data_IF_222887313614
#
_entry.id   IF_222887313614
#
_cell.length_a   1.000
_cell.length_b   1.000
_cell.length_c   1.000
_cell.angle_alpha   90.00
_cell.angle_beta   90.00
_cell.angle_gamma   90.00
#
_symmetry.space_group_name_H-M   'P 1'
#
loop_
_entity.id
_entity.type
_entity.pdbx_description
1 polymer ?
#
# COMPACT_ATOMS: atom_id res chain seq x y z
N UNK A 1 -20.79 -5.53 12.20
CA UNK A 1 -20.17 -5.03 13.58
C UNK A 1 -19.19 -6.34 14.06
N UNK A 2 -18.11 -5.93 14.41
CA UNK A 2 -17.18 -7.12 14.91
C UNK A 2 -16.97 -5.91 16.19
N UNK A 3 -17.33 -6.19 17.33
CA UNK A 3 -16.83 -5.38 18.52
C UNK A 3 -15.17 -6.26 19.03
N UNK A 4 -14.38 -5.35 18.81
CA UNK A 4 -13.11 -5.71 19.59
C UNK A 4 -13.04 -5.69 20.97
N UNK A 5 -13.60 -7.26 21.63
CA UNK A 5 -13.37 -7.08 22.75
C UNK A 5 -12.09 -7.89 22.98
N UNK A 6 -11.35 -6.91 23.34
CA UNK A 6 -9.42 -7.02 24.01
C UNK A 6 -9.98 -7.97 25.32
N UNK A 7 -10.23 -9.21 25.86
CA UNK A 7 -9.93 -9.65 27.51
C UNK A 7 -8.24 -9.74 27.41
N UNK A 8 -8.03 -8.81 28.69
CA UNK A 8 -6.39 -8.94 28.97
C UNK A 8 -6.90 -7.68 30.35
N UNK A 9 -6.09 -8.32 31.40
CA UNK A 9 -6.61 -7.57 32.57
C UNK A 9 -5.60 -6.35 33.20
N UNK A 10 -4.79 -5.64 31.87
CA UNK A 10 -4.31 -4.44 32.49
C UNK A 10 -4.88 -3.00 31.47
N UNK A 11 -5.07 -2.46 32.38
CA UNK A 11 -5.93 -1.28 31.88
C UNK A 11 -5.34 -0.32 30.83
N UNK A 12 -5.18 -1.08 29.59
CA UNK A 12 -4.97 -0.23 28.31
C UNK A 12 -6.28 0.52 28.27
N UNK A 13 -6.62 1.72 28.18
CA UNK A 13 -7.57 3.10 27.74
C UNK A 13 -7.19 2.68 26.45
N UNK A 14 -7.89 1.81 25.74
CA UNK A 14 -7.97 1.86 24.54
C UNK A 14 -9.68 2.97 24.16
N UNK A 15 -9.22 4.20 23.62
CA UNK A 15 -10.60 4.77 23.13
C UNK A 15 -10.65 4.36 21.59
N UNK A 16 -11.40 4.29 21.29
CA UNK A 16 -12.07 4.20 19.94
C UNK A 16 -13.02 4.97 19.16
N UNK A 17 -12.48 6.33 18.49
CA UNK A 17 -13.86 6.82 17.47
C UNK A 17 -13.76 6.13 16.38
N UNK A 18 -15.19 6.51 16.15
CA UNK A 18 -15.71 5.88 14.73
C UNK A 18 -15.50 6.99 13.56
N UNK A 19 -15.56 7.06 12.15
CA UNK A 19 -15.38 7.68 10.95
C UNK A 19 -15.91 7.43 9.65
N UNK A 20 -16.70 7.75 9.15
CA UNK A 20 -17.25 7.08 7.68
C UNK A 20 -16.07 7.48 6.66
N UNK A 21 -16.00 6.27 5.86
CA UNK A 21 -14.98 6.92 4.61
C UNK A 21 -15.78 5.62 3.30
N UNK A 22 -15.31 6.69 2.26
CA UNK A 22 -15.58 5.09 1.28
C UNK A 22 -17.41 5.34 0.72
N UNK A 23 -17.87 4.22 0.11
CA UNK A 23 -19.09 4.37 -0.11
C UNK A 23 -20.26 4.68 0.71
N UNK A 24 -19.74 4.25 2.38
CA UNK A 24 -20.57 5.06 3.11
C UNK A 24 -20.82 6.68 3.59
N UNK A 25 -19.55 7.24 2.81
CA UNK A 25 -19.29 8.40 3.79
C UNK A 25 -20.25 9.43 2.06
N UNK A 26 -19.73 8.46 0.62
CA UNK A 26 -20.28 9.18 0.00
C UNK A 26 -22.32 8.98 0.04
N UNK A 27 -22.89 8.16 0.24
CA UNK A 27 -24.41 8.29 0.62
C UNK A 27 -24.83 8.89 2.18
N UNK A 28 -23.77 9.62 2.37
CA UNK A 28 -24.12 9.97 3.91
C UNK A 28 -24.08 12.16 3.32
N UNK A 29 -22.89 12.35 2.91
CA UNK A 29 -22.04 13.65 2.66
C UNK A 29 -21.58 13.31 1.48
N UNK A 30 -21.68 12.61 0.31
CA UNK A 30 -21.61 13.15 -0.82
C UNK A 30 -20.06 13.02 -1.10
N UNK A 31 -19.33 13.08 -0.23
CA UNK A 31 -17.79 13.12 -0.20
C UNK A 31 -17.14 11.87 0.35
N UNK A 32 -16.47 10.68 0.02
CA UNK A 32 -15.46 9.63 0.09
C UNK A 32 -14.89 9.68 0.90
N UNK A 33 -14.21 10.70 1.73
CA UNK A 33 -13.21 10.97 2.44
C UNK A 33 -13.26 12.47 3.23
N UNK A 34 -14.91 12.60 3.95
CA UNK A 34 -14.83 13.88 4.86
C UNK A 34 -13.40 14.14 5.36
N UNK A 35 -13.76 16.14 5.56
CA UNK A 35 -12.89 16.18 6.41
C UNK A 35 -12.64 15.80 7.69
N UNK A 36 -14.24 15.79 8.82
CA UNK A 36 -13.97 15.12 9.81
C UNK A 36 -13.66 13.98 9.45
N UNK A 37 -13.71 12.99 8.79
CA UNK A 37 -12.61 12.18 9.20
C UNK A 37 -11.34 12.26 8.87
N UNK A 38 -11.02 13.25 7.93
CA UNK A 38 -9.17 13.43 8.00
C UNK A 38 -9.02 13.90 9.31
N UNK A 39 -9.63 14.51 10.30
CA UNK A 39 -8.96 14.89 11.31
C UNK A 39 -9.24 14.22 12.11
N UNK A 40 -10.05 13.33 12.50
CA UNK A 40 -9.99 11.85 13.44
C UNK A 40 -9.09 10.92 13.12
N UNK A 41 -8.73 10.75 11.65
CA UNK A 41 -7.46 9.97 11.70
C UNK A 41 -6.02 10.99 11.73
N UNK A 42 -5.89 12.14 12.11
CA UNK A 42 -4.84 13.03 12.32
C UNK A 42 -4.60 13.15 13.45
N UNK A 43 -5.65 13.11 14.02
CA UNK A 43 -5.70 13.04 15.75
C UNK A 43 -5.54 11.98 16.33
N UNK A 44 -5.76 10.82 15.81
CA UNK A 44 -5.69 9.44 16.48
C UNK A 44 -4.25 8.94 16.38
N UNK A 45 -3.83 7.61 17.26
CA UNK A 45 -2.37 7.04 17.38
C UNK A 45 -2.34 6.27 16.58
N UNK A 46 -3.27 5.77 15.92
CA UNK A 46 -3.18 4.70 14.82
C UNK A 46 -4.52 4.26 13.55
N UNK A 47 -5.09 4.09 13.07
CA UNK A 47 -5.89 4.29 12.17
C UNK A 47 -6.38 2.93 12.18
N UNK A 48 -7.21 1.62 12.15
CA UNK A 48 -7.75 0.63 11.50
C UNK A 48 -9.29 1.08 10.81
N UNK A 49 -8.68 0.56 9.32
CA UNK A 49 -9.14 0.77 8.27
C UNK A 49 -9.65 -0.62 7.52
N UNK A 50 -10.82 -0.90 6.93
CA UNK A 50 -11.19 -1.68 6.48
C UNK A 50 -11.89 -1.47 4.82
N UNK A 51 -12.89 -2.17 4.31
CA UNK A 51 -12.93 -1.78 2.83
C UNK A 51 -14.08 -0.78 2.68
N UNK A 52 -13.86 0.00 1.67
CA UNK A 52 -14.32 1.12 1.13
C UNK A 52 -15.50 0.53 0.28
N UNK A 53 -15.51 -0.37 -0.92
CA UNK A 53 -16.10 -0.46 -2.08
C UNK A 53 -17.12 -0.89 -1.87
N UNK A 54 -18.82 -0.43 -2.36
CA UNK A 54 -19.93 -1.04 -2.54
C UNK A 54 -19.71 -1.15 -4.50
N UNK A 55 -20.46 -2.79 -4.36
CA UNK A 55 -20.85 -2.99 -5.95
C UNK A 55 -21.75 -2.12 -6.79
N UNK A 56 -22.36 -1.46 -6.13
CA UNK A 56 -23.87 -0.27 -6.88
C UNK A 56 -22.45 0.93 -7.39
N UNK A 57 -21.24 1.12 -6.82
CA UNK A 57 -20.64 2.17 -7.50
C UNK A 57 -19.62 1.72 -8.63
N UNK A 58 -19.56 -0.12 -8.85
CA UNK A 58 -18.41 -0.63 -9.68
C UNK A 58 -19.50 -0.86 -10.95
N UNK A 59 -20.92 -0.56 -11.13
CA UNK A 59 -21.73 -1.44 -12.59
C UNK A 59 -21.99 -0.10 -12.41
N UNK A 60 -22.05 1.52 -12.08
CA UNK A 60 -22.30 2.98 -12.41
C UNK A 60 -21.45 3.30 -13.19
N UNK A 61 -21.14 3.28 -14.79
CA UNK A 61 -20.11 4.39 -15.26
C UNK A 61 -20.72 6.10 -15.34
N UNK A 62 -21.35 5.94 -14.96
CA UNK A 62 -21.83 7.40 -14.36
C UNK A 62 -21.48 8.04 -13.37
N UNK A 63 -21.03 7.19 -12.12
CA UNK A 63 -20.28 7.62 -11.12
C UNK A 63 -19.42 8.78 -11.23
N UNK A 64 -19.64 9.78 -10.65
CA UNK A 64 -18.80 11.14 -10.67
C UNK A 64 -17.38 10.97 -9.40
N UNK A 65 -18.18 10.16 -8.64
CA UNK A 65 -17.24 9.82 -6.91
C UNK A 65 -17.15 8.21 -6.93
N UNK A 66 -16.36 7.57 -6.68
CA UNK A 66 -16.01 6.57 -6.31
C UNK A 66 -15.72 6.45 -4.82
N UNK A 67 -15.43 5.18 -4.23
CA UNK A 67 -15.18 4.93 -2.95
C UNK A 67 -13.61 4.80 -2.50
N UNK A 68 -13.02 4.23 -3.76
CA UNK A 68 -11.73 4.55 -3.85
C UNK A 68 -10.85 5.77 -4.01
N UNK A 69 -11.65 6.89 -4.41
CA UNK A 69 -10.92 8.14 -4.12
C UNK A 69 -10.98 8.43 -2.57
N UNK A 70 -11.81 7.91 -1.58
CA UNK A 70 -11.54 8.65 -0.25
C UNK A 70 -10.34 7.53 0.12
N UNK A 71 -9.69 6.37 0.11
CA UNK A 71 -8.86 5.52 0.34
C UNK A 71 -7.58 6.78 -0.55
N UNK A 72 -7.33 7.06 -1.35
CA UNK A 72 -6.31 8.01 -2.40
C UNK A 72 -6.13 9.01 -1.46
N UNK A 73 -7.31 9.67 -1.18
CA UNK A 73 -7.42 10.92 -0.65
C UNK A 73 -6.56 10.55 1.14
N UNK A 74 -7.29 9.64 1.35
CA UNK A 74 -6.60 9.49 2.88
C UNK A 74 -5.13 9.12 2.83
N UNK A 75 -4.66 8.51 1.86
CA UNK A 75 -2.89 8.09 1.57
C UNK A 75 -2.45 9.14 1.62
N UNK A 76 -2.58 10.43 1.04
CA UNK A 76 -1.86 11.63 0.14
C UNK A 76 -2.33 12.62 1.27
N UNK A 77 -3.43 13.06 1.75
CA UNK A 77 -3.36 13.88 2.88
C UNK A 77 -2.84 13.73 4.26
N UNK A 78 -2.74 12.19 4.76
CA UNK A 78 -1.66 11.87 5.91
C UNK A 78 -0.50 11.36 5.61
N UNK A 79 0.28 11.37 4.25
CA UNK A 79 1.37 10.97 3.79
C UNK A 79 1.75 9.38 4.16
N UNK A 80 1.08 8.65 4.24
CA UNK A 80 0.71 7.19 4.16
C UNK A 80 1.46 6.63 2.84
N UNK A 81 3.05 6.89 2.87
CA UNK A 81 3.82 6.43 1.82
C UNK A 81 4.04 4.79 1.85
N UNK A 82 4.58 4.61 2.76
CA UNK A 82 4.64 3.14 2.89
C UNK A 82 4.13 1.88 3.20
N UNK A 83 3.54 1.03 2.11
CA UNK A 83 2.62 -0.34 2.16
C UNK A 83 3.49 -1.21 2.84
N UNK A 84 3.45 -1.77 3.87
CA UNK A 84 4.30 -2.60 4.25
C UNK A 84 3.18 -4.10 4.15
N UNK A 85 3.33 -5.14 3.88
CA UNK A 85 2.60 -6.28 3.45
C UNK A 85 3.57 -7.41 3.92
N UNK A 86 3.35 -8.22 5.27
CA UNK A 86 4.30 -9.66 5.34
C UNK A 86 3.34 -10.63 4.58
N UNK A 87 3.88 -11.49 4.45
CA UNK A 87 3.68 -12.61 3.49
C UNK A 87 3.98 -13.79 4.34
N UNK A 88 3.58 -14.92 4.59
CA UNK A 88 3.71 -16.18 5.71
C UNK A 88 2.59 -16.81 5.50
N UNK A 89 2.83 -18.15 5.00
CA UNK A 89 2.41 -19.05 4.89
C UNK A 89 2.39 -20.07 6.41
N UNK A 90 1.10 -20.03 6.78
CA UNK A 90 0.38 -20.91 7.81
C UNK A 90 0.78 -22.22 7.45
N UNK A 91 1.77 -23.23 8.40
CA UNK A 91 1.37 -25.09 7.60
C UNK A 91 -0.04 -25.13 7.46
N UNK A 92 -0.90 -24.93 8.84
CA UNK A 92 -2.62 -25.40 8.32
C UNK A 92 -3.21 -24.96 7.36
N UNK A 93 -2.80 -24.47 7.00
CA UNK A 93 -3.46 -23.64 5.77
C UNK A 93 -2.61 -24.13 4.09
N UNK A 94 -1.61 -24.82 4.02
CA UNK A 94 -0.83 -25.09 2.84
C UNK A 94 -1.98 -25.98 2.48
N UNK A 95 -2.49 -26.34 2.39
CA UNK A 95 -3.65 -27.24 1.46
C UNK A 95 -4.85 -26.71 1.45
N UNK A 96 -4.53 -25.63 1.73
CA UNK A 96 -5.86 -24.33 0.71
C UNK A 96 -5.10 -23.22 -0.67
N UNK A 97 -4.23 -23.93 -0.71
CA UNK A 97 -2.84 -23.08 -1.45
C UNK A 97 -3.61 -23.25 -2.63
N UNK A 98 -3.66 -22.85 -4.24
CA UNK A 98 -3.33 -23.63 -5.38
C UNK A 98 -2.23 -23.69 -5.89
N UNK A 99 -0.86 -23.38 -4.83
CA UNK A 99 0.30 -23.45 -5.89
C UNK A 99 0.87 -24.94 -4.90
N UNK A 100 1.71 -25.61 -5.39
CA UNK A 100 2.76 -27.01 -4.75
C UNK A 100 2.93 -26.62 -3.71
N UNK A 101 2.30 -27.61 -2.71
CA UNK A 101 3.11 -27.28 -1.24
C UNK A 101 4.90 -27.19 -0.80
N UNK A 102 5.71 -27.63 -1.88
CA UNK A 102 6.87 -27.10 -1.49
C UNK A 102 7.04 -26.21 -2.21
N UNK A 103 6.52 -25.18 -2.73
CA UNK A 103 6.67 -23.89 -3.27
C UNK A 103 6.46 -22.85 -2.15
N UNK A 104 5.68 -23.03 -1.46
CA UNK A 104 4.64 -22.12 -0.50
C UNK A 104 4.95 -22.43 1.14
N UNK A 105 5.31 -23.74 1.36
CA UNK A 105 5.74 -24.10 3.03
C UNK A 105 6.59 -23.36 3.91
N UNK A 106 7.43 -22.91 3.24
CA UNK A 106 8.68 -21.50 3.71
C UNK A 106 8.40 -20.38 3.46
N UNK A 107 7.06 -19.76 2.57
CA UNK A 107 7.26 -18.41 2.25
C UNK A 107 7.30 -17.51 3.44
N UNK A 108 7.85 -16.82 3.89
CA UNK A 108 8.01 -15.46 4.56
C UNK A 108 9.27 -14.51 3.90
N UNK A 109 8.44 -13.35 3.38
CA UNK A 109 8.31 -12.31 3.13
C UNK A 109 7.80 -10.99 3.79
N UNK A 110 8.95 -9.73 3.17
CA UNK A 110 7.81 -8.41 3.26
C UNK A 110 7.86 -7.97 1.86
N UNK A 111 6.72 -7.59 1.44
CA UNK A 111 6.57 -6.90 0.20
C UNK A 111 6.56 -5.06 0.89
N UNK A 112 7.02 -4.30 0.34
CA UNK A 112 7.41 -2.62 0.63
C UNK A 112 6.60 -2.32 -0.78
N UNK A 113 5.89 -1.35 -0.46
CA UNK A 113 5.35 -0.77 -1.86
C UNK A 113 5.21 0.73 -1.51
N UNK A 114 5.65 1.82 -2.46
CA UNK A 114 5.23 2.81 -2.47
C UNK A 114 3.87 3.01 -2.39
N UNK A 115 3.55 3.75 -2.22
CA UNK A 115 1.44 3.87 -2.11
C UNK A 115 1.50 5.67 -2.72
N UNK A 116 2.23 6.48 -2.71
CA UNK A 116 1.75 8.05 -3.02
C UNK A 116 2.72 8.47 -4.54
N UNK A 117 3.01 8.11 -5.00
CA UNK A 117 3.99 7.71 -6.31
C UNK A 117 2.89 7.04 -7.55
N UNK A 118 3.44 7.23 -8.76
CA UNK A 118 3.47 5.71 -9.65
C UNK A 118 2.17 6.63 -10.29
N UNK A 119 1.22 5.31 -11.07
CA UNK A 119 -0.03 5.67 -11.74
C UNK A 119 -1.12 5.83 -11.18
N UNK A 120 -1.33 5.50 -10.16
CA UNK A 120 -2.32 6.44 -9.30
C UNK A 120 -2.47 7.97 -8.84
N UNK A 121 -1.83 8.68 -8.58
CA UNK A 121 -0.82 9.28 -8.60
C UNK A 121 -1.03 10.65 -9.56
N UNK A 122 -0.24 9.83 -10.88
CA UNK A 122 0.23 10.55 -12.07
C UNK A 122 -0.90 11.66 -12.63
N UNK A 123 -0.46 11.86 -13.92
CA UNK A 123 -1.84 12.74 -14.77
C UNK A 123 -2.52 11.80 -15.58
N UNK A 124 -4.11 11.56 -15.25
CA UNK A 124 -4.68 10.79 -15.85
C UNK A 124 -5.61 11.53 -17.64
N UNK A 125 -5.98 10.58 -18.33
CA UNK A 125 -6.52 11.29 -19.49
C UNK A 125 -7.35 9.99 -20.14
N UNK A 126 -8.78 10.47 -20.34
CA UNK A 126 -9.54 9.42 -21.08
C UNK A 126 -10.32 10.40 -22.29
N UNK A 127 -10.67 9.89 -23.47
CA UNK A 127 -11.56 10.00 -24.47
C UNK A 127 -12.56 9.07 -24.93
N UNK A 128 -13.11 8.79 -26.12
CA UNK A 128 -13.90 7.78 -26.62
C UNK A 128 -12.77 6.78 -27.49
N UNK A 129 -11.39 7.67 -27.74
CA UNK A 129 -10.68 6.92 -28.39
C UNK A 129 -9.12 6.42 -28.11
N UNK A 130 -8.70 7.07 -27.06
CA UNK A 130 -7.30 6.80 -25.98
C UNK A 130 -7.82 7.00 -25.02
N UNK A 131 -6.74 6.84 -23.78
CA UNK A 131 -6.61 7.06 -22.24
C UNK A 131 -5.48 6.05 -21.79
N UNK A 132 -4.89 7.12 -21.08
CA UNK A 132 -3.57 7.05 -20.36
C UNK A 132 -3.45 7.27 -18.69
N UNK A 133 -2.38 6.58 -18.30
CA UNK A 133 -2.61 7.09 -16.56
C UNK A 133 -0.62 6.90 -16.67
N UNK A 134 -0.24 8.14 -16.03
CA UNK A 134 1.32 8.79 -16.43
C UNK A 134 1.74 7.82 -15.37
N UNK A 135 2.86 6.57 -15.05
CA UNK A 135 3.30 6.15 -14.38
C UNK A 135 5.17 7.00 -13.69
N UNK A 136 4.84 7.75 -12.87
CA UNK A 136 5.58 8.99 -12.35
C UNK A 136 6.26 8.98 -11.16
N UNK A 137 7.90 8.85 -10.87
CA UNK A 137 8.24 8.65 -9.85
C UNK A 137 9.20 9.76 -9.63
N UNK A 138 9.66 10.08 -8.38
CA UNK A 138 10.47 11.44 -8.55
C UNK A 138 11.30 10.55 -7.03
N UNK A 139 12.54 11.44 -7.45
CA UNK A 139 13.83 10.24 -6.52
C UNK A 139 13.88 10.55 -4.77
N UNK A 140 12.71 11.61 -4.29
CA UNK A 140 12.82 11.46 -2.78
C UNK A 140 11.63 10.41 -2.56
N UNK A 141 10.66 10.06 -3.08
CA UNK A 141 9.72 9.03 -3.42
C UNK A 141 10.36 7.81 -3.36
N UNK A 142 11.35 7.78 -4.08
CA UNK A 142 12.43 6.22 -4.20
C UNK A 142 13.02 5.98 -3.12
N UNK A 143 13.73 7.05 -2.64
CA UNK A 143 14.71 7.16 -1.87
C UNK A 143 13.87 6.78 -0.30
N UNK A 144 12.70 7.65 -0.14
CA UNK A 144 12.21 7.25 1.47
C UNK A 144 11.84 5.73 1.67
N UNK A 145 10.95 5.08 0.27
CA UNK A 145 10.39 3.80 0.37
C UNK A 145 11.31 2.63 0.57
N UNK A 146 13.03 3.00 -0.42
CA UNK A 146 14.05 2.35 -0.31
C UNK A 146 14.44 2.11 0.83
N UNK A 147 14.57 3.29 1.75
CA UNK A 147 15.29 3.25 3.02
C UNK A 147 14.08 2.13 4.15
N UNK A 148 13.28 2.54 4.01
CA UNK A 148 11.84 1.35 4.66
C UNK A 148 12.97 0.11 4.22
N UNK A 149 12.94 -0.37 3.29
CA UNK A 149 13.07 -1.58 2.28
C UNK A 149 14.51 -1.85 3.20
N UNK A 150 15.22 -1.45 3.33
CA UNK A 150 16.62 -1.50 3.50
C UNK A 150 16.77 -1.39 5.58
N UNK A 151 16.08 -0.71 5.83
CA UNK A 151 15.92 -1.03 7.55
C UNK A 151 14.94 -2.16 7.31
N UNK A 152 14.25 -2.30 6.73
CA UNK A 152 13.49 -3.92 7.28
C UNK A 152 14.51 -5.16 6.95
N UNK A 153 14.85 -5.18 5.47
CA UNK A 153 15.96 -6.02 5.47
C UNK A 153 16.90 -6.25 6.42
N UNK A 154 17.61 -5.32 6.74
CA UNK A 154 18.27 -5.35 8.06
C UNK A 154 18.02 -6.15 9.60
N UNK A 155 16.46 -5.93 9.55
CA UNK A 155 16.06 -6.41 10.67
C UNK A 155 15.59 -7.87 10.64
N UNK A 156 15.72 -8.14 9.26
CA UNK A 156 15.69 -9.50 8.75
C UNK A 156 16.76 -10.57 8.36
N UNK A 157 16.72 -11.39 7.31
CA UNK A 157 17.94 -11.85 6.90
C UNK A 157 18.54 -11.32 5.95
N UNK A 158 18.60 -10.29 5.98
CA UNK A 158 19.68 -9.22 5.46
C UNK A 158 19.80 -9.13 4.18
N UNK A 159 18.47 -9.16 3.05
CA UNK A 159 18.21 -9.57 1.94
C UNK A 159 17.31 -8.66 0.83
N UNK A 160 17.25 -8.04 -0.19
CA UNK A 160 16.05 -7.15 -0.83
C UNK A 160 16.66 -7.52 -1.81
N UNK A 161 15.57 -8.04 -2.99
CA UNK A 161 15.54 -8.03 -3.83
C UNK A 161 14.10 -6.86 -4.24
N UNK A 162 14.63 -5.87 -4.96
CA UNK A 162 14.05 -5.14 -5.96
C UNK A 162 13.32 -5.25 -7.56
N UNK A 163 12.56 -5.45 -7.18
CA UNK A 163 11.06 -5.51 -8.35
C UNK A 163 10.56 -4.72 -9.50
N UNK A 164 11.36 -4.88 -10.54
CA UNK A 164 10.66 -3.62 -11.31
C UNK A 164 10.77 -4.33 -12.94
N UNK A 165 10.55 -2.93 -13.66
CA UNK A 165 10.68 -3.36 -15.28
C UNK A 165 11.53 -2.45 -15.97
N UNK A 166 12.85 -2.79 -15.63
CA UNK A 166 14.06 -1.60 -15.87
C UNK A 166 14.39 -2.04 -17.67
N UNK A 167 13.89 -2.84 -18.12
CA UNK A 167 14.35 -3.28 -19.29
C UNK A 167 13.63 -2.50 -20.37
N UNK A 168 12.32 -1.44 -19.86
CA UNK A 168 11.01 -1.42 -21.03
C UNK A 168 11.20 0.50 -20.07
N UNK A 169 10.94 0.13 -18.98
CA UNK A 169 9.89 1.50 -18.07
C UNK A 169 11.40 2.52 -17.42
N UNK A 170 11.46 4.10 -18.29
CA UNK A 170 12.00 4.88 -17.46
C UNK A 170 12.08 5.30 -15.81
N UNK A 171 10.55 4.90 -15.28
CA UNK A 171 10.30 4.81 -13.93
C UNK A 171 10.98 3.55 -13.20
N UNK A 172 11.14 2.73 -13.81
CA UNK A 172 12.24 1.66 -13.29
C UNK A 172 13.38 1.54 -13.30
N UNK A 173 13.74 2.49 -14.31
CA UNK A 173 15.45 2.57 -14.52
C UNK A 173 15.79 3.39 -13.40
N UNK A 174 15.32 4.12 -13.14
CA UNK A 174 15.71 5.33 -11.82
C UNK A 174 15.24 4.81 -10.82
N UNK A 175 14.78 3.91 -10.12
CA UNK A 175 14.30 3.16 -9.52
C UNK A 175 15.85 2.13 -8.85
N UNK A 176 15.68 1.33 -10.01
CA UNK A 176 17.14 0.87 -9.83
C UNK A 176 18.50 1.45 -9.60
N UNK A 177 18.65 2.65 -10.07
CA UNK A 177 19.93 3.30 -10.15
C UNK A 177 20.20 4.07 -8.84
N UNK A 178 18.58 4.50 -8.04
CA UNK A 178 18.75 4.84 -6.68
C UNK A 178 19.23 3.81 -5.67
N UNK A 179 18.31 2.11 -5.98
CA UNK A 179 18.55 1.40 -5.15
C UNK A 179 20.36 1.15 -4.96
N UNK A 180 20.64 0.73 -6.41
CA UNK A 180 22.01 0.94 -6.39
C UNK A 180 22.95 2.00 -5.86
N UNK A 181 22.52 2.76 -5.76
CA UNK A 181 23.19 4.46 -5.11
C UNK A 181 23.12 4.28 -3.60
N UNK A 182 21.77 3.82 -3.16
CA UNK A 182 22.01 3.43 -1.74
C UNK A 182 22.43 2.28 -1.08
N UNK A 183 22.34 1.27 -2.12
CA UNK A 183 23.23 -0.39 -1.43
C UNK A 183 24.20 0.02 -0.79
N UNK A 184 25.70 0.83 -1.10
CA UNK A 184 26.88 0.67 -0.01
C UNK A 184 26.58 1.37 1.43
N UNK A 185 25.68 2.04 1.18
CA UNK A 185 25.03 2.90 2.65
C UNK A 185 24.72 1.54 3.41
N UNK A 186 24.35 0.49 2.92
CA UNK A 186 23.88 -0.95 3.66
C UNK A 186 24.64 -2.22 3.68
N UNK A 187 26.00 -2.19 3.96
CA UNK A 187 26.97 -3.01 3.12
C UNK A 187 26.49 -4.52 4.02
N UNK A 188 25.38 -4.90 4.84
CA UNK A 188 25.29 -5.78 5.29
C UNK A 188 24.06 -6.43 4.49
N UNK A 189 23.72 -5.98 3.90
CA UNK A 189 22.13 -6.21 2.98
C UNK A 189 22.62 -6.40 1.32
N UNK A 190 21.96 -8.19 1.19
CA UNK A 190 22.38 -8.44 -0.26
C UNK A 190 21.44 -7.76 -0.97
N UNK A 191 21.82 -7.09 -1.99
CA UNK A 191 20.69 -6.62 -2.80
C UNK A 191 21.09 -7.12 -4.27
N UNK A 192 19.81 -7.47 -4.66
CA UNK A 192 19.70 -8.42 -6.04
C UNK A 192 18.15 -7.59 -7.33
N UNK A 193 18.28 -7.73 -7.98
CA UNK A 193 17.24 -7.28 -8.86
C UNK A 193 16.41 -8.50 -10.19
N UNK A 194 14.98 -8.13 -10.17
CA UNK A 194 14.30 -9.36 -11.06
C UNK A 194 13.20 -8.17 -11.37
N UNK A 195 13.40 -8.95 -13.10
CA UNK A 195 12.04 -8.23 -13.77
C UNK A 195 10.37 -9.00 -13.14
N UNK A 196 9.73 -8.12 -13.29
CA UNK A 196 8.32 -8.61 -12.95
C UNK A 196 7.44 -9.35 -13.24
N UNK A 197 8.23 -9.71 -14.39
CA UNK A 197 7.70 -11.22 -15.86
C UNK A 197 8.64 -12.42 -15.88
#
# INVERSE_FOLDING_TARGET
>A
EIPLRLVGSEMCIRDSEYAICGANAIDEVGDPFPEETYQACKNADAVLFSAVGDPKFDNDPTAKVRPEQGLLAMRKKLGLFANIRPVQTFKCLIHKSPLRAELVENADFICIRELTGGMYFGEKYQDNDKAYDTNYYTRPEIERILKVAFEYAMKRRKHLTVVDKANVLASSRLWRQIAQEMAPNYPEVTTDYMFVD
#
